data_IF_374742707536
#
_entry.id   IF_374742707536
#
_cell.length_a   1.000
_cell.length_b   1.000
_cell.length_c   1.000
_cell.angle_alpha   90.00
_cell.angle_beta   90.00
_cell.angle_gamma   90.00
#
_symmetry.space_group_name_H-M   'P 1'
#
loop_
_entity.id
_entity.type
_entity.pdbx_description
1 polymer ?
#
# COMPACT_ATOMS: atom_id res chain seq x y z
N UNK A 1 -9.62 9.67 -5.38
CA UNK A 1 -9.23 8.31 -4.92
C UNK A 1 -8.45 7.94 -6.29
N UNK A 2 -7.16 7.47 -5.66
CA UNK A 2 -6.05 7.45 -6.91
C UNK A 2 -5.68 6.70 -7.34
N UNK A 3 -5.86 6.68 -8.42
CA UNK A 3 -5.57 5.53 -10.13
C UNK A 3 -4.45 4.98 -10.23
N UNK A 4 -4.47 3.72 -10.18
CA UNK A 4 -2.84 3.00 -10.14
C UNK A 4 -3.23 2.97 -11.88
N UNK A 5 -1.17 3.36 -12.20
CA UNK A 5 -1.04 3.41 -13.52
C UNK A 5 -0.69 4.89 -13.65
N UNK A 6 -1.67 6.16 -12.74
CA UNK A 6 -1.57 6.99 -12.93
C UNK A 6 -1.20 7.94 -12.07
N UNK A 7 -1.72 7.47 -10.96
CA UNK A 7 -1.37 7.96 -9.85
C UNK A 7 -0.57 7.63 -8.97
N UNK A 8 -0.25 6.20 -8.70
CA UNK A 8 0.79 5.07 -8.06
C UNK A 8 0.83 4.17 -9.34
N UNK A 9 1.96 3.17 -9.11
CA UNK A 9 1.91 1.99 -9.65
C UNK A 9 2.84 0.83 -8.40
N UNK A 10 2.79 -0.47 -8.51
CA UNK A 10 3.22 -1.07 -8.23
C UNK A 10 5.01 -1.56 -8.82
N UNK A 11 5.70 -1.47 -7.61
CA UNK A 11 7.04 -2.25 -8.28
C UNK A 11 7.38 -3.69 -7.05
N UNK A 12 7.99 -4.24 -8.05
CA UNK A 12 8.36 -5.63 -7.66
C UNK A 12 9.49 -4.80 -7.54
N UNK A 13 10.14 -6.01 -6.18
CA UNK A 13 11.65 -5.73 -6.00
C UNK A 13 12.59 -7.11 -6.31
N UNK A 14 13.24 -7.22 -6.90
CA UNK A 14 13.78 -8.83 -7.21
C UNK A 14 14.38 -9.35 -6.39
N UNK A 15 14.37 -10.63 -6.12
CA UNK A 15 14.21 -11.56 -4.97
C UNK A 15 13.60 -11.17 -3.74
N UNK A 16 12.42 -10.56 -3.73
CA UNK A 16 11.94 -10.49 -2.47
C UNK A 16 10.40 -10.59 -2.81
N UNK A 17 9.53 -10.87 -1.42
CA UNK A 17 8.19 -11.40 -1.91
C UNK A 17 7.22 -9.94 -1.73
N UNK A 18 7.99 -9.21 -1.42
CA UNK A 18 7.60 -7.20 -0.91
C UNK A 18 7.46 -6.59 -2.20
N UNK A 19 5.99 -6.37 -2.81
CA UNK A 19 5.51 -5.40 -3.54
C UNK A 19 5.59 -3.65 -2.71
N UNK A 20 6.36 -2.97 -3.50
CA UNK A 20 6.53 -1.56 -3.52
C UNK A 20 5.78 -0.50 -4.44
N UNK A 21 5.35 0.81 -3.85
CA UNK A 21 4.41 1.75 -4.42
C UNK A 21 4.91 2.31 -4.60
N UNK A 22 5.01 3.10 -5.87
CA UNK A 22 5.61 4.62 -6.43
C UNK A 22 4.58 5.41 -6.47
N UNK A 23 4.69 6.27 -5.71
CA UNK A 23 3.81 7.44 -6.42
C UNK A 23 4.26 7.92 -7.87
N UNK A 24 3.48 8.55 -8.60
CA UNK A 24 4.23 9.02 -9.75
C UNK A 24 3.61 10.92 -10.17
N UNK A 25 3.01 10.73 -9.32
CA UNK A 25 2.86 12.75 -9.56
C UNK A 25 2.54 13.37 -8.46
N UNK A 26 2.55 14.68 -8.58
CA UNK A 26 1.97 15.51 -7.11
C UNK A 26 3.06 15.71 -5.96
N UNK A 27 3.54 16.22 -5.06
CA UNK A 27 4.13 16.75 -4.02
C UNK A 27 4.48 15.68 -3.83
N UNK A 28 4.72 14.37 -3.72
CA UNK A 28 5.33 13.15 -3.67
C UNK A 28 5.57 12.22 -4.78
N UNK A 29 5.95 12.41 -5.67
CA UNK A 29 6.19 11.68 -7.26
C UNK A 29 7.50 11.66 -6.92
N UNK A 30 7.97 10.22 -7.20
CA UNK A 30 9.56 9.56 -7.29
C UNK A 30 9.59 9.14 -5.60
N UNK A 31 8.41 8.95 -4.66
CA UNK A 31 8.66 8.18 -3.53
C UNK A 31 8.14 7.00 -4.09
N UNK A 32 8.98 6.25 -3.39
CA UNK A 32 8.92 4.32 -3.29
C UNK A 32 8.59 3.86 -1.54
N UNK A 33 7.84 3.26 -1.48
CA UNK A 33 7.60 2.81 -0.48
C UNK A 33 7.07 1.17 -0.14
N UNK A 34 6.83 0.37 1.11
CA UNK A 34 6.15 -0.80 0.93
C UNK A 34 5.41 -0.79 2.13
N UNK A 35 4.25 -0.90 2.14
CA UNK A 35 2.90 -1.08 3.43
C UNK A 35 3.99 -2.41 4.33
N UNK A 36 3.81 -2.20 5.29
CA UNK A 36 3.91 -3.59 6.42
C UNK A 36 2.82 -4.28 6.90
N UNK A 37 2.37 -4.60 8.50
CA UNK A 37 1.34 -5.14 8.78
C UNK A 37 0.36 -3.65 8.46
N UNK A 38 -1.12 -3.85 7.65
CA UNK A 38 -2.23 -3.71 8.14
C UNK A 38 -3.04 -3.61 8.96
N UNK A 39 -3.96 -3.50 9.66
CA UNK A 39 -4.66 -3.88 10.67
C UNK A 39 -5.80 -2.35 10.83
N UNK A 40 -7.51 -3.23 10.64
CA UNK A 40 -8.33 -2.21 11.45
C UNK A 40 -8.69 -2.69 12.60
N UNK A 41 -8.88 -0.74 13.04
CA UNK A 41 -9.31 -0.80 14.34
C UNK A 41 -10.32 0.48 14.63
N UNK A 42 -11.57 -0.52 15.11
CA UNK A 42 -12.72 -0.13 15.90
C UNK A 42 -12.19 1.31 16.89
N UNK A 43 -12.85 2.39 16.86
CA UNK A 43 -12.84 3.69 17.80
C UNK A 43 -14.50 4.13 17.70
N UNK A 44 -15.46 3.40 18.59
CA UNK A 44 -16.51 3.48 18.88
C UNK A 44 -17.22 3.21 17.63
N UNK A 45 -18.30 4.16 16.69
CA UNK A 45 -18.66 3.93 15.71
C UNK A 45 -18.15 4.23 14.43
N UNK A 46 -16.58 4.46 14.14
CA UNK A 46 -15.57 4.79 13.59
C UNK A 46 -14.77 3.20 13.52
N UNK A 47 -14.66 3.14 12.41
CA UNK A 47 -13.43 2.00 12.13
C UNK A 47 -11.91 2.89 11.26
N UNK A 48 -10.60 3.29 12.02
CA UNK A 48 -9.51 3.54 11.69
C UNK A 48 -8.69 2.07 11.06
N UNK A 49 -8.11 2.77 9.91
CA UNK A 49 -6.90 1.71 9.55
C UNK A 49 -5.85 2.18 9.70
N UNK A 50 -4.79 1.56 10.65
CA UNK A 50 -3.67 1.60 10.53
C UNK A 50 -2.71 0.85 10.01
N UNK A 51 -2.00 1.26 9.42
CA UNK A 51 -0.26 0.30 8.82
C UNK A 51 0.64 0.86 9.29
N UNK A 52 1.80 -0.22 8.93
CA UNK A 52 2.83 0.40 9.06
C UNK A 52 3.55 0.58 7.70
N UNK A 53 4.49 1.37 7.09
CA UNK A 53 5.32 1.22 6.14
C UNK A 53 7.00 1.52 6.30
N UNK A 54 7.17 0.90 5.15
CA UNK A 54 9.11 1.18 5.27
C UNK A 54 9.27 1.95 3.76
N UNK A 55 10.08 3.39 4.40
CA UNK A 55 10.25 3.84 2.79
C UNK A 55 11.61 3.82 2.19
N UNK A 56 11.71 3.35 1.13
CA UNK A 56 12.51 2.42 0.35
C UNK A 56 13.52 3.81 -0.52
N UNK A 57 12.78 4.87 -0.99
CA UNK A 57 13.21 5.95 -1.80
C UNK A 57 12.39 7.41 -1.11
N UNK A 58 13.03 8.32 -0.78
CA UNK A 58 12.07 9.97 -0.54
C UNK A 58 11.81 10.92 -1.67
N UNK A 59 12.51 10.42 -2.94
CA UNK A 59 11.82 11.58 -3.96
C UNK A 59 13.00 12.41 -3.97
N UNK A 60 12.28 13.51 -4.01
CA UNK A 60 13.08 14.82 -3.72
C UNK A 60 13.15 15.53 -2.29
N UNK A 61 12.34 14.73 -1.60
CA UNK A 61 12.59 15.17 -0.09
C UNK A 61 13.56 14.55 0.64
N UNK A 62 13.54 14.70 1.97
CA UNK A 62 14.01 14.40 2.80
C UNK A 62 13.11 13.08 3.85
N UNK A 63 13.99 12.06 4.07
CA UNK A 63 13.30 10.89 4.66
C UNK A 63 12.63 11.48 6.21
N UNK A 64 13.41 12.62 6.83
CA UNK A 64 12.69 12.61 8.34
C UNK A 64 11.70 13.55 8.37
N UNK A 65 11.26 14.22 6.82
CA UNK A 65 10.19 15.20 6.95
C UNK A 65 8.90 14.44 6.21
N UNK A 66 9.28 13.46 5.36
CA UNK A 66 8.02 12.59 4.77
C UNK A 66 7.66 11.77 6.16
N UNK A 67 8.33 11.22 6.91
CA UNK A 67 7.42 10.44 8.15
C UNK A 67 6.71 11.09 8.93
N UNK A 68 7.19 12.58 9.49
CA UNK A 68 6.31 13.49 10.15
C UNK A 68 5.37 14.34 9.38
N UNK A 69 5.53 13.81 7.58
CA UNK A 69 4.67 14.67 6.86
C UNK A 69 2.84 13.90 7.24
N UNK A 70 1.73 14.59 7.74
CA UNK A 70 0.78 14.22 7.62
C UNK A 70 -0.18 13.96 5.88
N UNK A 71 -0.01 14.84 4.83
CA UNK A 71 -0.24 14.78 3.92
C UNK A 71 0.32 13.43 2.96
N UNK A 72 1.20 12.99 3.55
CA UNK A 72 2.06 12.13 2.99
C UNK A 72 1.39 11.11 3.74
N UNK A 73 1.24 10.62 4.63
CA UNK A 73 0.72 9.26 5.80
C UNK A 73 -0.95 9.34 4.98
N UNK A 74 -1.44 10.57 4.68
CA UNK A 74 -3.18 10.80 4.05
C UNK A 74 -2.85 10.00 2.78
N UNK A 75 -2.20 10.28 1.86
CA UNK A 75 -2.15 9.49 0.37
C UNK A 75 -1.45 8.35 0.65
N UNK A 76 -0.87 7.90 1.78
CA UNK A 76 -0.69 6.24 1.28
C UNK A 76 -1.90 5.63 2.03
N UNK A 77 -2.62 6.42 2.75
CA UNK A 77 -4.37 6.20 3.86
C UNK A 77 -4.75 5.48 2.30
N UNK A 78 -4.55 6.49 1.73
CA UNK A 78 -6.23 6.89 0.49
C UNK A 78 -5.55 5.47 -0.79
N UNK A 79 -4.12 5.63 -0.81
CA UNK A 79 -3.48 4.20 -1.74
C UNK A 79 -4.31 3.09 -1.46
N UNK A 80 -3.93 2.64 -0.25
CA UNK A 80 -4.08 1.38 0.97
C UNK A 80 -5.53 1.00 0.96
N UNK A 81 -6.55 1.99 0.66
CA UNK A 81 -8.29 1.31 0.82
C UNK A 81 -8.20 1.49 -0.51
N UNK A 82 -7.89 2.05 -1.55
CA UNK A 82 -7.96 1.80 -3.48
C UNK A 82 -7.61 0.37 -3.38
N UNK A 83 -6.78 -0.27 -2.80
CA UNK A 83 -6.28 -1.50 -3.37
C UNK A 83 -7.28 -2.33 -2.77
N UNK A 84 -7.62 -2.14 -1.41
CA UNK A 84 -8.82 -3.25 -0.74
C UNK A 84 -9.70 -3.32 -1.39
N UNK A 85 -10.30 -1.91 -1.39
CA UNK A 85 -11.51 -1.96 -2.38
C UNK A 85 -11.16 -2.78 -3.47
N UNK A 86 -10.56 -2.47 -4.46
CA UNK A 86 -10.53 -3.33 -5.87
C UNK A 86 -10.25 -4.71 -6.07
N UNK A 87 -9.53 -5.05 -4.77
CA UNK A 87 -9.39 -6.63 -3.96
C UNK A 87 -10.81 -7.29 -3.98
N UNK A 88 -11.65 -6.13 -3.34
CA UNK A 88 -13.15 -6.67 -2.72
C UNK A 88 -13.59 -7.17 -4.10
N UNK A 89 -13.47 -5.82 -5.49
CA UNK A 89 -14.49 -6.37 -6.42
C UNK A 89 -14.09 -6.89 -7.31
N UNK A 90 -12.96 -7.55 -7.52
CA UNK A 90 -12.04 -9.11 -7.80
C UNK A 90 -12.84 -10.30 -6.96
N UNK A 91 -13.35 -11.71 -7.68
CA UNK A 91 -13.75 -12.44 -6.70
C UNK A 91 -12.74 -13.11 -6.27
N UNK A 92 -12.80 -12.94 -4.78
CA UNK A 92 -11.24 -13.57 -3.81
C UNK A 92 -10.79 -14.89 -4.72
N UNK A 93 -9.93 -15.04 -4.78
CA UNK A 93 -9.50 -16.17 -5.14
C UNK A 93 -9.13 -16.71 -3.52
N UNK A 94 -10.22 -17.67 -3.65
CA UNK A 94 -9.86 -18.66 -2.47
C UNK A 94 -9.37 -19.20 -2.34
N UNK A 95 -8.74 -19.19 -1.07
CA UNK A 95 -7.33 -20.08 -1.05
C UNK A 95 -7.89 -21.74 -1.09
N UNK A 96 -8.22 -22.26 -1.94
CA UNK A 96 -8.15 -23.67 -2.07
C UNK A 96 -6.62 -23.99 -1.30
N UNK A 97 -7.49 -24.14 -0.60
CA UNK A 97 -6.09 -25.38 0.53
C UNK A 97 -6.67 -26.92 -0.52
N UNK A 98 -6.64 -27.12 -1.15
CA UNK A 98 -6.73 -28.84 -1.99
C UNK A 98 -5.60 -28.94 -1.80
N UNK A 99 -5.56 -29.91 -1.00
CA UNK A 99 -4.06 -30.75 -0.88
C UNK A 99 -3.67 -31.59 -2.21
N UNK A 100 -2.62 -31.23 -2.81
CA UNK A 100 -2.04 -31.92 -4.25
C UNK A 100 -2.61 -33.44 -4.06
N UNK A 101 -3.26 -33.83 -4.54
CA UNK A 101 -3.73 -35.59 -4.89
C UNK A 101 -2.34 -35.77 -5.56
N UNK A 102 -1.61 -36.72 -5.00
CA UNK A 102 -0.27 -37.19 -5.47
C UNK A 102 -0.33 -38.47 -5.80
N UNK A 103 -0.93 -38.77 -7.35
CA UNK A 103 -1.20 -39.89 -8.22
C UNK A 103 0.48 -40.23 -8.40
#
# INVERSE_FOLDING_TARGET
>A
MPLEGKDYRFIDFTNSDITGIQILQGEFAGVVYHYGKARVQEQGEFAKLQFGYTLVHSGKHDMDELQNNEDFVTIMGDILTEILIKQHNEPTRTFNTEEPDLQ
#
